data_IF_501366706597
#
_entry.id   IF_501366706597
#
_cell.length_a   1.000
_cell.length_b   1.000
_cell.length_c   1.000
_cell.angle_alpha   90.00
_cell.angle_beta   90.00
_cell.angle_gamma   90.00
#
_symmetry.space_group_name_H-M   'P 1'
#
loop_
_entity.id
_entity.type
_entity.pdbx_description
1 polymer ?
#
# COMPACT_ATOMS: atom_id res chain seq x y z
N UNK A 1 -2.01 13.70 -11.54
CA UNK A 1 -2.36 12.32 -10.51
C UNK A 1 -2.28 11.40 -11.38
N UNK A 2 -1.95 9.95 -11.51
CA UNK A 2 -1.96 8.49 -12.21
C UNK A 2 -3.20 7.98 -11.42
N UNK A 3 -4.42 8.64 -12.29
CA UNK A 3 -5.45 7.96 -11.38
C UNK A 3 -5.93 6.54 -11.56
N UNK A 4 -4.90 5.78 -12.62
CA UNK A 4 -4.92 4.37 -13.23
C UNK A 4 -5.04 3.51 -11.91
N UNK A 5 -6.04 2.81 -11.54
CA UNK A 5 -6.03 1.45 -10.84
C UNK A 5 -4.81 0.33 -11.34
N UNK A 6 -4.26 -0.06 -10.01
CA UNK A 6 -3.31 -1.08 -9.95
C UNK A 6 -3.56 -1.78 -9.54
N UNK A 7 -2.59 -3.20 -9.42
CA UNK A 7 -2.82 -4.22 -8.80
C UNK A 7 -1.51 -4.55 -7.89
N UNK A 8 -1.61 -4.52 -6.31
CA UNK A 8 -0.52 -4.79 -5.73
C UNK A 8 -0.97 -6.36 -5.30
N UNK A 9 0.36 -6.91 -4.91
CA UNK A 9 0.46 -7.71 -3.99
C UNK A 9 0.78 -7.58 -2.86
N UNK A 10 -0.04 -7.79 -1.42
CA UNK A 10 -0.03 -7.45 0.07
C UNK A 10 0.30 -8.59 0.49
N UNK A 11 1.08 -8.67 1.93
CA UNK A 11 1.25 -9.87 2.92
C UNK A 11 -0.29 -10.67 2.85
N UNK A 12 -0.20 -11.87 3.58
CA UNK A 12 -1.14 -12.63 3.73
C UNK A 12 -1.21 -12.43 5.15
N UNK A 13 -1.51 -11.82 6.21
CA UNK A 13 -1.80 -11.26 6.91
C UNK A 13 -2.12 -10.21 7.42
N UNK A 14 -2.27 -9.03 6.21
CA UNK A 14 -2.93 -7.95 6.48
C UNK A 14 -4.34 -7.72 5.84
N UNK A 15 -5.11 -7.49 6.30
CA UNK A 15 -6.10 -7.25 6.28
C UNK A 15 -6.26 -5.76 5.22
N UNK A 16 -7.27 -5.68 4.17
CA UNK A 16 -7.43 -4.57 3.35
C UNK A 16 -9.12 -4.28 3.12
N UNK A 17 -9.45 -3.90 3.43
CA UNK A 17 -10.81 -3.58 2.88
C UNK A 17 -10.92 -2.09 1.89
N UNK A 18 -11.88 -2.12 0.95
CA UNK A 18 -12.55 -0.93 -0.46
C UNK A 18 -12.18 0.52 0.87
N UNK A 19 -11.76 1.26 0.09
CA UNK A 19 -11.06 2.38 0.74
C UNK A 19 -10.26 2.70 1.85
N UNK A 20 -9.42 1.29 2.14
CA UNK A 20 -8.70 1.68 3.25
C UNK A 20 -7.18 2.37 2.30
N UNK A 21 -6.37 2.87 3.09
CA UNK A 21 -4.78 3.47 2.78
C UNK A 21 -4.30 1.93 3.32
N UNK A 22 -3.31 1.47 2.23
CA UNK A 22 -2.14 0.86 2.87
C UNK A 22 -1.13 1.55 2.27
N UNK A 23 -0.03 1.78 3.79
CA UNK A 23 1.00 2.53 3.83
C UNK A 23 2.19 1.65 4.49
N UNK A 24 3.57 2.11 3.90
CA UNK A 24 4.42 1.21 3.80
C UNK A 24 5.36 1.99 5.06
N UNK A 25 5.78 1.05 6.15
CA UNK A 25 6.70 1.96 7.02
C UNK A 25 7.75 1.65 6.42
N UNK A 26 8.98 2.83 7.11
CA UNK A 26 9.97 3.05 5.55
C UNK A 26 11.50 2.21 6.59
N UNK A 27 11.00 2.89 7.74
CA UNK A 27 12.43 1.53 8.65
C UNK A 27 12.38 0.17 8.02
N UNK A 28 11.84 -0.04 7.97
CA UNK A 28 11.51 -1.92 8.02
C UNK A 28 11.57 -2.30 6.10
N UNK A 29 11.68 -1.17 5.73
CA UNK A 29 12.50 -1.54 4.02
C UNK A 29 13.66 -2.08 3.98
N UNK A 30 14.22 -3.17 3.65
CA UNK A 30 15.08 -4.06 2.86
C UNK A 30 15.75 -3.44 1.28
N UNK A 31 16.31 -3.10 1.04
CA UNK A 31 16.90 -3.33 -0.55
C UNK A 31 15.44 -2.19 -1.30
N UNK A 32 15.16 -2.64 -2.39
CA UNK A 32 14.48 -1.53 -3.15
C UNK A 32 12.75 -2.41 -3.13
N UNK A 33 12.84 -3.44 -2.17
CA UNK A 33 11.07 -3.81 -2.47
C UNK A 33 10.53 -3.50 -0.86
N UNK A 34 9.62 -2.85 -0.26
CA UNK A 34 8.76 -3.29 1.15
C UNK A 34 8.73 -4.69 1.80
N UNK A 35 9.30 -5.20 3.07
CA UNK A 35 8.90 -6.28 3.13
C UNK A 35 7.69 -6.29 3.31
N UNK A 36 7.14 -7.66 4.25
CA UNK A 36 6.14 -7.91 4.49
C UNK A 36 5.68 -7.57 5.53
N UNK A 37 6.77 -7.34 6.27
CA UNK A 37 6.11 -6.27 7.93
C UNK A 37 6.15 -4.79 7.72
N UNK A 38 6.77 -4.57 6.60
CA UNK A 38 6.74 -3.03 6.08
C UNK A 38 4.85 -2.51 5.90
N UNK A 39 4.28 -3.31 5.82
CA UNK A 39 2.78 -3.12 5.01
C UNK A 39 1.75 -3.04 6.26
N UNK A 40 1.06 -1.84 6.34
CA UNK A 40 -0.06 -1.92 7.34
C UNK A 40 -1.15 -0.60 7.05
N UNK A 41 -2.56 -0.62 7.47
CA UNK A 41 -3.74 -0.16 7.02
C UNK A 41 -3.67 1.14 8.48
N UNK A 42 -2.67 1.81 9.21
CA UNK A 42 -2.71 2.17 10.04
C UNK A 42 -1.19 3.34 10.07
N UNK A 43 -2.11 4.78 9.53
CA UNK A 43 -1.29 5.68 9.47
C UNK A 43 -0.32 6.18 10.65
N UNK A 44 0.72 6.92 10.85
CA UNK A 44 1.72 7.28 12.04
C UNK A 44 2.87 7.74 11.37
N UNK A 45 3.93 7.96 12.28
CA UNK A 45 5.14 8.76 12.18
C UNK A 45 6.11 7.73 11.67
N UNK A 46 7.10 7.81 10.07
CA UNK A 46 7.54 6.65 9.75
C UNK A 46 7.43 5.98 8.62
N UNK A 47 5.52 6.40 8.46
CA UNK A 47 5.14 5.40 6.91
C UNK A 47 4.70 6.71 6.15
N UNK A 48 4.18 5.95 4.75
CA UNK A 48 4.33 6.53 3.68
C UNK A 48 2.90 6.14 3.18
N UNK A 49 1.98 6.91 2.85
CA UNK A 49 0.73 6.57 2.14
C UNK A 49 1.09 5.78 0.51
N UNK A 50 1.11 4.67 0.53
CA UNK A 50 1.51 3.78 -0.80
C UNK A 50 0.45 3.54 -1.77
N UNK A 51 -0.60 3.37 -1.27
CA UNK A 51 -2.11 3.03 -2.38
C UNK A 51 -3.10 3.14 -1.30
N UNK A 52 -4.52 3.85 -2.06
CA UNK A 52 -5.86 3.80 -1.87
C UNK A 52 -6.86 2.29 -2.14
N UNK A 53 -7.19 1.41 -1.86
CA UNK A 53 -7.96 0.24 -1.77
C UNK A 53 -9.24 0.69 -3.11
N UNK A 54 -9.28 0.64 -4.00
CA UNK A 54 -10.45 0.55 -4.95
C UNK A 54 -11.86 -1.10 -4.43
N UNK A 55 -11.06 -1.87 -4.39
CA UNK A 55 -11.41 -3.37 -4.06
C UNK A 55 -10.36 -4.03 -3.01
N UNK A 56 -11.26 -4.79 -2.08
CA UNK A 56 -11.06 -5.33 -0.69
C UNK A 56 -9.60 -6.45 -1.14
N UNK A 57 -8.89 -6.62 -0.52
CA UNK A 57 -8.00 -7.96 -1.17
C UNK A 57 -9.17 -8.78 -1.25
N UNK A 58 -8.34 -9.89 -2.44
CA UNK A 58 -8.61 -10.80 -2.59
C UNK A 58 -7.95 -12.60 -2.52
N UNK A 59 -8.51 -13.20 -2.09
CA UNK A 59 -7.98 -14.81 -1.86
C UNK A 59 -6.40 -15.15 -2.05
N UNK A 60 -6.21 -14.35 -3.21
CA UNK A 60 -4.87 -14.43 -3.66
C UNK A 60 -4.27 -12.92 -3.14
N UNK A 61 -4.41 -12.47 -1.95
CA UNK A 61 -3.69 -11.65 -1.55
C UNK A 61 -3.37 -10.39 -2.45
N UNK A 62 -4.05 -10.34 -3.67
CA UNK A 62 -4.43 -8.53 -5.01
C UNK A 62 -5.12 -7.82 -3.58
N UNK A 63 -4.54 -6.70 -3.85
CA UNK A 63 -5.76 -5.43 -4.07
C UNK A 63 -5.16 -4.44 -4.67
N UNK A 64 -6.55 -4.05 -5.71
CA UNK A 64 -6.47 -3.34 -6.71
C UNK A 64 -6.65 -1.73 -6.11
N UNK A 65 -6.09 -1.17 -6.59
CA UNK A 65 -6.35 0.53 -5.88
C UNK A 65 -5.38 1.27 -6.68
N UNK A 66 -5.49 2.78 -6.09
CA UNK A 66 -4.89 3.82 -7.11
C UNK A 66 -3.58 4.18 -6.50
N UNK A 67 -2.62 4.47 -6.78
CA UNK A 67 -1.00 4.58 -6.08
C UNK A 67 -1.02 6.24 -5.86
N UNK A 68 -0.77 6.29 -4.54
CA UNK A 68 -0.95 7.30 -3.70
C UNK A 68 0.63 8.30 -3.81
N UNK A 69 1.82 7.03 -3.87
CA UNK A 69 3.45 7.37 -3.37
C UNK A 69 3.38 8.38 -4.97
N UNK A 70 3.06 7.82 -5.79
CA UNK A 70 3.84 8.58 -7.31
C UNK A 70 3.09 10.36 -7.03
N UNK A 71 1.68 10.67 -6.52
CA UNK A 71 1.69 11.85 -6.42
C UNK A 71 2.83 13.17 -5.23
N UNK A 72 3.50 12.37 -4.17
CA UNK A 72 3.77 12.94 -3.03
C UNK A 72 5.17 13.26 -3.43
N UNK A 73 5.77 12.47 -4.35
CA UNK A 73 7.18 12.67 -4.78
C UNK A 73 7.45 13.17 -6.24
N UNK A 74 6.27 13.88 -6.61
CA UNK A 74 5.98 14.66 -7.78
C UNK A 74 5.67 16.20 -7.13
N UNK A 75 6.34 16.54 -5.99
CA UNK A 75 6.23 17.54 -5.60
C UNK A 75 7.29 18.72 -5.12
#
# INVERSE_FOLDING_TARGET
>A
ADDREYQFLVPAGLSVAKGAIVYITVATITGHYPDDEAYTTSAGAGKVAFFKATAAKDGNNIVTGVMLAHNALAS
#
